data_IF_863328952651
#
_entry.id   IF_863328952651
#
_cell.length_a   1.000
_cell.length_b   1.000
_cell.length_c   1.000
_cell.angle_alpha   90.00
_cell.angle_beta   90.00
_cell.angle_gamma   90.00
#
_symmetry.space_group_name_H-M   'P 1'
#
loop_
_entity.id
_entity.type
_entity.pdbx_description
1 polymer ?
#
# COMPACT_ATOMS: atom_id res chain seq x y z
N UNK A 1 19.82 -5.70 -11.18
CA UNK A 1 18.78 -6.98 -10.12
C UNK A 1 18.19 -7.49 -10.48
N UNK A 2 18.06 -8.78 -10.10
CA UNK A 2 16.79 -9.75 -10.50
C UNK A 2 15.82 -9.78 -10.19
N UNK A 3 14.70 -9.89 -10.82
CA UNK A 3 13.31 -10.00 -10.60
C UNK A 3 12.87 -10.35 -9.15
N UNK A 4 13.35 -11.24 -8.62
CA UNK A 4 13.57 -11.87 -7.37
C UNK A 4 13.73 -10.61 -6.20
N UNK A 5 14.83 -10.06 -6.82
CA UNK A 5 15.15 -8.89 -5.75
C UNK A 5 14.20 -7.43 -5.48
N UNK A 6 13.66 -7.63 -6.80
CA UNK A 6 13.02 -6.41 -7.10
C UNK A 6 11.48 -6.78 -6.49
N UNK A 7 11.10 -8.12 -6.61
CA UNK A 7 9.63 -8.64 -5.48
C UNK A 7 10.24 -8.41 -4.30
N UNK A 8 11.20 -8.46 -3.75
CA UNK A 8 11.53 -8.12 -2.17
C UNK A 8 11.57 -7.06 -1.94
N UNK A 9 11.73 -5.88 -3.01
CA UNK A 9 11.65 -4.64 -2.49
C UNK A 9 10.12 -4.14 -2.57
N UNK A 10 9.25 -4.37 -3.20
CA UNK A 10 7.99 -3.93 -3.22
C UNK A 10 7.16 -4.99 -2.11
N UNK A 11 7.88 -5.95 -2.10
CA UNK A 11 7.23 -6.76 -0.72
C UNK A 11 7.36 -6.20 1.18
N UNK A 12 8.76 -5.63 1.37
CA UNK A 12 8.57 -4.97 2.09
C UNK A 12 7.77 -3.93 2.56
N UNK A 13 7.13 -3.43 1.53
CA UNK A 13 6.31 -2.27 2.19
C UNK A 13 5.47 -2.73 2.59
N UNK A 14 4.64 -3.38 2.52
CA UNK A 14 3.72 -4.09 2.90
C UNK A 14 3.67 -5.35 4.14
N UNK A 15 5.28 -6.05 4.22
CA UNK A 15 5.38 -6.57 5.29
C UNK A 15 6.06 -5.89 5.97
N UNK A 16 7.06 -4.99 5.76
CA UNK A 16 7.78 -4.66 7.23
C UNK A 16 6.88 -2.78 7.43
N UNK A 17 6.61 -1.97 6.69
CA UNK A 17 6.02 -1.17 6.62
C UNK A 17 4.23 -1.44 7.59
N UNK A 18 3.76 -1.57 6.89
CA UNK A 18 1.85 -2.11 7.26
C UNK A 18 2.29 -3.10 8.69
N UNK A 19 3.03 -4.60 8.29
CA UNK A 19 2.56 -5.41 9.40
C UNK A 19 3.26 -5.06 10.41
N UNK A 20 4.93 -5.18 10.07
CA UNK A 20 5.12 -4.53 11.51
C UNK A 20 5.61 -3.34 11.96
N UNK A 21 5.04 -2.37 11.22
CA UNK A 21 4.65 -1.13 11.74
C UNK A 21 6.36 -0.64 11.78
N UNK A 22 7.19 -0.55 10.82
CA UNK A 22 8.45 0.23 10.56
C UNK A 22 8.27 1.26 9.77
N UNK A 23 8.20 2.30 10.15
CA UNK A 23 7.62 3.43 9.36
C UNK A 23 9.12 3.87 8.67
N UNK A 24 9.98 3.23 9.67
CA UNK A 24 11.75 4.02 9.31
C UNK A 24 11.86 3.12 7.67
N UNK A 25 11.60 2.08 7.35
CA UNK A 25 11.72 1.29 6.56
C UNK A 25 11.05 2.29 5.31
N UNK A 26 10.35 3.21 5.18
CA UNK A 26 9.88 3.47 4.58
C UNK A 26 11.23 4.60 3.55
N UNK A 27 11.75 4.56 4.48
CA UNK A 27 13.22 5.74 3.81
C UNK A 27 14.08 4.75 2.84
N UNK A 28 14.05 3.48 2.58
CA UNK A 28 14.83 2.15 2.30
C UNK A 28 14.41 2.21 0.86
N UNK A 29 12.77 2.35 1.33
CA UNK A 29 11.96 1.03 -0.06
C UNK A 29 11.69 2.44 -1.03
N UNK A 30 11.39 3.60 -0.66
CA UNK A 30 11.30 5.05 -2.04
C UNK A 30 12.10 5.42 -2.04
N UNK A 31 12.31 6.41 -3.04
CA UNK A 31 13.19 6.90 -3.57
C UNK A 31 12.26 8.57 -2.66
N UNK A 32 12.90 9.44 -2.60
CA UNK A 32 12.75 10.76 -1.96
C UNK A 32 11.58 11.82 -2.63
N UNK A 33 11.63 11.12 -4.02
CA UNK A 33 10.20 12.24 -4.72
C UNK A 33 10.02 10.79 -5.49
N UNK A 34 8.22 9.96 -5.42
CA UNK A 34 7.34 9.55 -5.85
C UNK A 34 6.56 10.07 -6.87
N UNK A 35 6.24 9.06 -8.56
CA UNK A 35 5.25 9.38 -8.66
C UNK A 35 4.34 8.60 -8.38
N UNK A 36 3.40 8.99 -7.99
CA UNK A 36 1.93 8.11 -7.43
C UNK A 36 1.17 8.34 -8.25
N UNK A 37 0.47 7.38 -8.73
CA UNK A 37 -0.28 7.86 -9.82
C UNK A 37 -0.80 8.64 -10.81
N UNK A 38 0.08 9.41 -11.40
CA UNK A 38 0.66 9.91 -12.03
C UNK A 38 1.16 11.24 -11.27
N UNK A 39 1.05 11.73 -9.94
CA UNK A 39 1.13 13.02 -9.38
C UNK A 39 3.05 12.65 -8.52
N UNK A 40 3.68 13.72 -8.88
CA UNK A 40 5.10 13.66 -8.07
C UNK A 40 4.76 14.18 -6.27
N UNK A 41 5.11 12.96 -5.43
CA UNK A 41 4.63 13.18 -4.37
C UNK A 41 6.10 12.85 -3.42
N UNK A 42 6.27 13.50 -2.24
CA UNK A 42 7.39 12.84 -1.74
C UNK A 42 7.50 11.87 -0.82
N UNK A 43 8.18 10.89 -0.40
CA UNK A 43 8.05 9.71 0.22
C UNK A 43 7.47 9.62 1.48
N UNK A 44 7.63 11.39 2.45
CA UNK A 44 7.12 11.22 3.40
C UNK A 44 5.13 11.30 3.34
N UNK A 45 4.88 11.38 1.82
CA UNK A 45 3.46 11.08 2.23
C UNK A 45 2.74 10.21 2.38
N UNK A 46 3.68 9.10 1.73
CA UNK A 46 3.30 7.62 2.49
C UNK A 46 3.36 7.08 3.54
N UNK A 47 3.79 8.27 4.38
CA UNK A 47 4.04 8.10 6.44
C UNK A 47 2.57 8.48 6.38
N UNK A 48 2.46 9.34 5.52
CA UNK A 48 0.38 10.36 6.15
C UNK A 48 -0.41 8.94 6.07
N UNK A 49 -0.07 8.68 4.78
CA UNK A 49 -1.26 7.82 4.23
C UNK A 49 -1.41 6.75 5.18
N UNK A 50 -0.19 5.66 5.80
CA UNK A 50 0.01 4.75 6.69
C UNK A 50 -0.68 5.19 8.53
N UNK A 51 -0.17 6.13 8.73
CA UNK A 51 -0.70 6.92 9.78
C UNK A 51 -2.29 6.80 9.69
N UNK A 52 -2.83 7.64 8.71
CA UNK A 52 -4.31 7.72 8.50
C UNK A 52 -5.24 6.31 8.47
N UNK A 53 -4.63 5.64 7.48
CA UNK A 53 -4.82 4.42 7.30
C UNK A 53 -5.30 3.32 8.55
N UNK A 54 -3.78 3.38 9.06
CA UNK A 54 -4.18 2.83 10.32
C UNK A 54 -4.72 2.53 11.34
N UNK A 55 -4.99 4.59 11.34
CA UNK A 55 -5.74 5.06 12.66
C UNK A 55 -7.18 4.61 12.43
N UNK A 56 -7.95 4.15 10.79
CA UNK A 56 -9.26 4.29 10.81
C UNK A 56 -9.29 2.84 10.97
N UNK A 57 -8.09 1.39 10.26
CA UNK A 57 -8.09 0.18 10.70
C UNK A 57 -6.79 -0.23 11.67
N UNK A 58 -6.98 0.17 13.24
CA UNK A 58 -6.04 -0.02 13.77
C UNK A 58 -5.29 -1.58 13.39
N UNK A 59 -6.08 -2.57 13.21
CA UNK A 59 -5.67 -4.02 13.20
C UNK A 59 -5.63 -4.70 11.88
N UNK A 60 -5.10 -3.48 11.17
CA UNK A 60 -5.06 -3.75 9.50
C UNK A 60 -3.63 -4.63 9.56
N UNK A 61 -4.36 -6.01 8.33
CA UNK A 61 -2.94 -6.55 8.34
C UNK A 61 -3.20 -6.47 6.41
N UNK A 62 -1.69 -6.89 5.31
CA UNK A 62 -1.87 -7.07 4.81
C UNK A 62 -1.04 -8.53 4.03
N UNK A 63 -2.17 -9.01 3.49
CA UNK A 63 -1.18 -10.43 2.86
C UNK A 63 -0.81 -10.29 1.12
N UNK A 64 0.38 -10.75 0.50
CA UNK A 64 0.61 -10.46 -0.39
C UNK A 64 0.46 -11.86 -0.90
N UNK A 65 -0.77 -11.96 -2.13
CA UNK A 65 -0.74 -12.89 -2.51
C UNK A 65 -0.38 -13.26 -3.70
N UNK A 66 0.32 -12.01 -4.92
CA UNK A 66 0.82 -12.74 -6.21
C UNK A 66 1.60 -11.25 -7.10
N UNK A 67 2.71 -12.03 -6.91
CA UNK A 67 3.65 -11.24 -7.26
C UNK A 67 4.33 -11.45 -9.05
N UNK A 68 4.61 -10.11 -10.30
CA UNK A 68 4.62 -10.69 -11.55
C UNK A 68 5.85 -9.51 -11.10
N UNK A 69 7.09 -9.65 -12.01
CA UNK A 69 7.92 -8.61 -12.18
C UNK A 69 9.17 -8.90 -13.77
N UNK A 70 8.81 -7.77 -14.59
CA UNK A 70 9.35 -7.93 -15.29
C UNK A 70 10.62 -6.69 -15.85
N UNK A 71 11.36 -6.56 -16.08
CA UNK A 71 12.45 -5.38 -16.27
C UNK A 71 12.32 -4.97 -14.62
N UNK A 72 12.19 -3.56 -14.95
CA UNK A 72 12.06 -2.47 -13.53
C UNK A 72 10.93 -2.70 -12.88
N UNK A 73 9.68 -3.51 -13.00
CA UNK A 73 8.58 -2.81 -12.73
C UNK A 73 8.58 -4.62 -11.75
N UNK A 74 7.53 -4.03 -11.11
CA UNK A 74 7.12 -5.10 -10.42
C UNK A 74 5.18 -4.81 -9.94
N UNK A 75 4.70 -5.86 -10.29
CA UNK A 75 2.98 -5.91 -10.07
C UNK A 75 2.52 -6.85 -9.12
N UNK A 76 1.95 -6.50 -7.90
CA UNK A 76 1.66 -7.01 -6.77
C UNK A 76 0.49 -6.91 -6.24
N UNK A 77 -0.22 -8.29 -6.19
CA UNK A 77 -1.88 -8.39 -5.47
C UNK A 77 -1.57 -8.33 -4.50
N UNK A 78 -2.59 -8.18 -3.84
CA UNK A 78 -2.74 -8.13 -2.13
C UNK A 78 -3.65 -7.94 -1.58
N UNK A 79 -4.58 -8.62 -0.46
CA UNK A 79 -5.15 -8.31 0.82
C UNK A 79 -5.11 -7.50 1.60
N UNK A 80 -6.17 -6.73 1.77
CA UNK A 80 -6.28 -6.17 3.20
C UNK A 80 -7.35 -6.37 4.33
N UNK A 81 -6.97 -6.53 4.90
CA UNK A 81 -8.42 -6.68 6.06
C UNK A 81 -8.58 -5.93 7.25
N UNK A 82 -9.30 -5.55 8.03
CA UNK A 82 -8.94 -4.42 9.17
C UNK A 82 -10.58 -4.24 9.90
N UNK A 83 -10.67 -3.95 10.36
CA UNK A 83 -11.86 -3.47 11.63
C UNK A 83 -12.02 -1.87 11.34
N UNK A 84 -13.41 -1.55 10.66
CA UNK A 84 -13.35 -0.32 10.55
C UNK A 84 -13.73 0.90 11.53
N UNK A 85 -12.48 1.60 12.47
CA UNK A 85 -13.17 1.67 14.32
C UNK A 85 -12.82 2.97 13.79
N UNK A 86 -12.41 4.14 12.72
CA UNK A 86 -12.04 5.02 12.69
C UNK A 86 -12.62 5.68 11.59
N UNK A 87 -12.66 7.47 11.50
CA UNK A 87 -13.48 7.91 9.80
C UNK A 87 -12.12 7.52 8.87
N UNK A 88 -12.77 7.29 7.62
CA UNK A 88 -11.39 6.81 6.52
C UNK A 88 -12.71 7.34 5.07
N UNK A 89 -11.81 8.27 4.79
CA UNK A 89 -12.21 8.95 3.46
C UNK A 89 -13.91 9.49 3.44
N UNK A 90 -13.78 10.29 4.81
CA UNK A 90 -15.39 11.03 4.87
C UNK A 90 -16.60 10.00 5.42
N UNK A 91 -16.34 8.93 5.41
CA UNK A 91 -17.00 7.67 5.84
C UNK A 91 -16.89 7.46 7.58
N UNK A 92 -17.74 7.39 8.55
CA UNK A 92 -17.81 7.23 9.96
C UNK A 92 -17.51 5.86 10.26
N UNK A 93 -16.73 5.75 10.99
CA UNK A 93 -16.84 4.20 11.93
C UNK A 93 -17.64 3.50 11.79
N UNK A 94 -17.81 2.34 10.82
CA UNK A 94 -19.16 1.21 11.12
C UNK A 94 -18.78 0.15 11.80
N UNK A 95 -17.60 0.24 12.39
CA UNK A 95 -16.95 -1.29 13.19
C UNK A 95 -17.35 -2.83 13.19
N UNK A 96 -17.37 -2.43 10.90
CA UNK A 96 -17.17 -3.58 10.42
C UNK A 96 -16.08 -4.26 10.01
N UNK A 97 -15.83 -5.51 9.68
CA UNK A 97 -14.36 -5.72 9.20
C UNK A 97 -14.60 -5.76 7.82
N UNK A 98 -13.75 -5.28 7.80
CA UNK A 98 -13.61 -5.30 5.51
C UNK A 98 -12.41 -5.63 5.20
N UNK A 99 -12.52 -6.02 3.97
CA UNK A 99 -11.48 -6.93 3.14
C UNK A 99 -11.32 -6.63 1.68
N UNK A 100 -10.23 -6.22 1.09
CA UNK A 100 -10.36 -5.10 0.32
C UNK A 100 -8.68 -5.70 -0.83
N UNK A 101 -9.05 -5.80 -2.08
CA UNK A 101 -7.72 -6.48 -2.73
C UNK A 101 -7.35 -5.58 -3.81
N UNK A 102 -6.80 -4.73 -3.41
CA UNK A 102 -5.75 -3.82 -4.67
C UNK A 102 -4.70 -4.24 -5.33
N UNK A 103 -4.46 -3.91 -6.53
CA UNK A 103 -3.26 -4.32 -7.32
C UNK A 103 -2.46 -3.01 -7.76
N UNK A 104 -0.91 -3.54 -7.62
CA UNK A 104 -0.23 -2.20 -8.15
C UNK A 104 0.55 -2.55 -8.82
N UNK A 105 1.33 -1.42 -9.96
CA UNK A 105 2.58 -1.83 -10.57
C UNK A 105 3.65 -0.76 -10.09
N UNK A 106 5.30 -1.37 -9.50
CA UNK A 106 5.59 0.26 -9.27
C UNK A 106 6.58 -0.18 -9.79
N UNK A 107 7.61 0.84 -10.04
CA UNK A 107 9.19 1.14 -10.70
C UNK A 107 10.22 1.71 -9.92
N UNK A 108 11.14 0.52 -10.29
CA UNK A 108 12.23 0.27 -8.71
C UNK A 108 13.35 0.55 -9.98
N UNK A 109 14.21 2.09 -9.12
CA UNK A 109 15.57 2.29 -9.90
C UNK A 109 16.47 2.04 -8.50
N UNK A 110 17.89 2.25 -8.79
CA UNK A 110 18.62 1.92 -7.81
C UNK A 110 18.40 1.11 -6.98
N UNK A 111 17.35 0.56 -6.74
CA UNK A 111 16.98 -0.02 -5.21
C UNK A 111 16.22 0.33 -4.80
N UNK A 112 14.98 1.46 -5.30
CA UNK A 112 14.04 2.26 -4.83
C UNK A 112 12.87 2.25 -5.42
N UNK A 113 11.98 2.17 -5.04
CA UNK A 113 10.57 2.62 -5.59
C UNK A 113 10.38 4.28 -5.98
N UNK A 114 10.24 4.63 -7.58
CA UNK A 114 10.49 5.83 -8.29
C UNK A 114 8.85 6.15 -8.61
N UNK A 115 7.86 5.11 -8.90
CA UNK A 115 6.68 5.24 -9.46
C UNK A 115 5.56 3.92 -8.72
N UNK A 116 4.92 4.64 -8.55
CA UNK A 116 3.78 3.40 -7.90
C UNK A 116 2.22 4.07 -8.27
N UNK A 117 1.65 2.79 -8.93
CA UNK A 117 0.25 2.96 -9.90
C UNK A 117 -0.41 1.89 -9.05
N UNK A 118 -1.32 2.39 -8.70
CA UNK A 118 -2.00 1.64 -7.91
C UNK A 118 -3.78 1.63 -8.08
N UNK A 119 -4.63 0.91 -7.86
CA UNK A 119 -6.02 0.49 -7.89
C UNK A 119 -6.82 -0.11 -7.17
N UNK A 120 -7.94 0.08 -6.15
CA UNK A 120 -8.27 -0.34 -5.39
C UNK A 120 -9.54 -0.44 -5.36
N UNK A 121 -10.42 -1.00 -4.75
CA UNK A 121 -11.72 -0.84 -4.36
C UNK A 121 -11.39 -0.80 -2.65
N UNK A 122 -11.07 0.38 -2.00
CA UNK A 122 -10.68 0.45 -0.98
C UNK A 122 -11.85 0.36 -0.14
N UNK A 123 -11.91 0.68 0.95
CA UNK A 123 -12.65 0.28 2.10
C UNK A 123 -13.12 1.77 2.68
N UNK A 124 -14.49 2.60 2.90
CA UNK A 124 -14.54 3.59 3.35
C UNK A 124 -15.91 4.18 1.61
N UNK A 125 -14.97 5.03 1.53
CA UNK A 125 -15.50 5.68 0.34
C UNK A 125 -16.23 4.15 -0.58
N UNK A 126 -14.67 3.43 -0.97
CA UNK A 126 -15.93 2.62 -1.80
C UNK A 126 -16.57 1.40 -1.48
N UNK A 127 -16.61 1.23 -0.06
CA UNK A 127 -17.49 0.28 0.82
C UNK A 127 -18.76 0.83 1.16
N UNK A 128 -18.55 2.07 1.26
CA UNK A 128 -20.10 2.75 1.12
C UNK A 128 -20.54 2.04 -0.04
N UNK A 129 -20.31 1.23 -0.57
CA UNK A 129 -20.61 1.21 -1.88
C UNK A 129 -20.44 -0.88 -0.90
N UNK A 130 -21.63 -0.97 -0.87
CA UNK A 130 -21.39 -2.67 -0.40
C UNK A 130 -20.92 -3.64 -1.28
N UNK A 131 -20.60 -3.99 -0.68
CA UNK A 131 -20.53 -5.23 -1.69
C UNK A 131 -20.38 -4.88 -2.58
N UNK A 132 -20.50 -4.49 -3.26
CA UNK A 132 -20.92 -5.17 -4.41
C UNK A 132 -20.23 -6.25 -4.98
#
# INVERSE_FOLDING_TARGET
MTPEEHKAIARRFFEEVWNQQKLEAIDDIFAPMVVFNGQSVARDAFRQVVASRRAAFPDIQVTVEDQVAEGDKVSTRRTWQGTHQGPYRGVAATGKRVKWSPISIVRIVEGRIVEDWAVADAPGAGDARPAR
#
